data_IF_061466405337
#
_entry.id   IF_061466405337
#
_cell.length_a   1.000
_cell.length_b   1.000
_cell.length_c   1.000
_cell.angle_alpha   90.00
_cell.angle_beta   90.00
_cell.angle_gamma   90.00
#
_symmetry.space_group_name_H-M   'P 1'
#
loop_
_entity.id
_entity.type
_entity.pdbx_description
1 polymer ?
#
# COMPACT_ATOMS: atom_id res chain seq x y z
N UNK A 1 -20.43 10.31 29.81
CA UNK A 1 -20.03 8.86 28.66
C UNK A 1 -20.39 9.42 27.34
N UNK A 2 -18.61 9.46 26.25
CA UNK A 2 -19.50 10.15 25.24
C UNK A 2 -20.06 8.79 23.98
N UNK A 3 -21.23 8.60 23.72
CA UNK A 3 -21.89 7.88 22.91
C UNK A 3 -22.23 8.14 21.62
N UNK A 4 -22.32 7.53 20.56
CA UNK A 4 -23.14 7.65 19.49
C UNK A 4 -24.39 8.28 19.17
N UNK A 5 -25.60 8.69 18.68
CA UNK A 5 -26.57 9.16 18.52
C UNK A 5 -27.69 7.71 18.51
N UNK A 6 -26.93 6.80 18.34
CA UNK A 6 -27.68 5.57 18.60
C UNK A 6 -27.20 4.63 20.38
N UNK A 7 -26.82 5.63 21.17
CA UNK A 7 -26.18 5.02 22.37
C UNK A 7 -25.07 4.01 22.02
N UNK A 8 -24.11 4.10 21.37
CA UNK A 8 -23.20 2.95 21.29
C UNK A 8 -21.91 3.49 21.52
N UNK A 9 -20.90 2.82 22.63
CA UNK A 9 -19.91 3.64 23.22
C UNK A 9 -18.89 3.65 21.76
N UNK A 10 -17.83 4.85 21.56
CA UNK A 10 -17.32 5.42 20.83
C UNK A 10 -15.66 4.53 21.47
N UNK A 11 -14.87 3.87 19.96
CA UNK A 11 -13.31 3.33 20.25
C UNK A 11 -12.89 4.71 20.32
N UNK A 12 -11.56 4.70 21.71
CA UNK A 12 -10.44 5.43 21.74
C UNK A 12 -9.57 5.29 20.68
N UNK A 13 -9.25 6.40 20.10
CA UNK A 13 -8.36 6.83 18.92
C UNK A 13 -7.84 7.41 19.12
N UNK A 14 -6.37 7.48 19.37
CA UNK A 14 -5.05 8.17 19.89
C UNK A 14 -4.47 9.22 18.03
N UNK A 15 -4.16 10.38 18.25
CA UNK A 15 -3.14 11.01 17.60
C UNK A 15 -2.02 9.61 17.04
N UNK A 16 -1.69 9.10 17.89
CA UNK A 16 -0.30 8.36 17.24
C UNK A 16 -0.78 7.03 16.52
N UNK A 17 -2.30 6.77 16.50
CA UNK A 17 -2.91 5.45 15.77
C UNK A 17 -3.36 6.19 14.38
N UNK A 18 -3.72 7.41 14.45
CA UNK A 18 -3.64 7.80 13.25
C UNK A 18 -2.65 8.82 12.30
N UNK A 19 -1.72 8.65 12.95
CA UNK A 19 -0.23 8.84 12.40
C UNK A 19 0.11 7.54 11.88
N UNK A 20 0.26 6.76 12.03
CA UNK A 20 0.41 5.36 11.96
C UNK A 20 0.25 5.02 10.84
N UNK A 21 -1.44 5.00 10.90
CA UNK A 21 -2.39 4.82 9.66
C UNK A 21 -1.85 5.42 8.44
N UNK A 22 -1.62 6.78 8.41
CA UNK A 22 -1.36 7.97 7.97
C UNK A 22 0.47 7.28 7.04
N UNK A 23 1.44 6.86 8.30
CA UNK A 23 2.82 6.93 7.45
C UNK A 23 2.36 5.47 6.57
N UNK A 24 1.52 4.24 6.95
CA UNK A 24 1.31 3.10 5.86
C UNK A 24 0.75 3.10 4.75
N UNK A 25 -0.17 4.71 4.74
CA UNK A 25 -0.91 5.02 3.57
C UNK A 25 0.21 5.87 2.71
N UNK A 26 0.90 6.61 3.03
CA UNK A 26 2.44 7.66 2.33
C UNK A 26 3.16 6.33 1.79
N UNK A 27 3.47 5.46 2.00
CA UNK A 27 4.24 4.61 2.11
C UNK A 27 3.49 3.31 0.99
N UNK A 28 2.26 2.99 1.01
CA UNK A 28 1.31 2.71 -0.59
C UNK A 28 1.32 3.55 -1.51
N UNK A 29 1.29 5.08 -1.09
CA UNK A 29 1.11 5.84 -2.03
C UNK A 29 1.93 6.16 -2.75
N UNK A 30 3.69 5.74 -2.48
CA UNK A 30 4.74 5.98 -3.16
C UNK A 30 5.23 5.00 -3.76
N UNK A 31 4.54 3.96 -4.18
CA UNK A 31 4.34 3.18 -5.54
C UNK A 31 3.67 3.34 -6.08
N UNK A 32 2.80 4.52 -6.03
CA UNK A 32 1.70 4.81 -7.56
C UNK A 32 2.48 5.30 -9.01
N UNK A 33 3.67 6.26 -8.89
CA UNK A 33 4.71 6.49 -10.15
C UNK A 33 5.41 5.64 -10.42
N UNK A 34 6.28 4.20 -9.76
CA UNK A 34 6.63 3.51 -10.02
C UNK A 34 5.83 1.96 -10.69
N UNK A 35 4.54 1.92 -9.94
CA UNK A 35 3.90 0.98 -10.80
C UNK A 35 3.22 1.39 -12.36
N UNK A 36 2.94 3.20 -12.67
CA UNK A 36 2.73 3.39 -13.72
C UNK A 36 4.18 3.25 -15.15
N UNK A 37 5.02 2.78 -14.60
CA UNK A 37 6.42 2.36 -15.25
C UNK A 37 6.05 1.39 -15.53
N UNK A 38 5.75 0.29 -14.70
CA UNK A 38 5.66 -1.25 -14.82
C UNK A 38 4.54 -1.06 -15.98
N UNK A 39 2.90 -0.11 -15.86
CA UNK A 39 1.97 -0.50 -16.34
C UNK A 39 2.10 0.02 -18.17
N UNK A 40 2.85 1.49 -18.00
CA UNK A 40 3.19 1.34 -19.55
C UNK A 40 4.36 0.60 -20.24
N UNK A 41 5.31 -0.27 -19.53
CA UNK A 41 6.07 -0.96 -20.19
C UNK A 41 5.36 -2.12 -20.72
N UNK A 42 4.11 -2.71 -19.81
CA UNK A 42 3.53 -4.31 -19.95
C UNK A 42 2.10 -3.61 -20.86
N UNK A 43 1.70 -2.62 -20.81
CA UNK A 43 0.55 -2.16 -22.25
C UNK A 43 0.98 -1.59 -23.26
N UNK A 44 2.40 -1.25 -23.54
CA UNK A 44 2.85 -0.72 -25.13
C UNK A 44 2.38 -1.79 -26.15
N UNK A 45 1.51 -2.44 -26.52
CA UNK A 45 1.45 -3.22 -26.99
C UNK A 45 1.30 -3.12 -28.90
N UNK A 46 2.21 -1.57 -28.95
CA UNK A 46 2.41 -1.12 -30.82
C UNK A 46 3.90 -0.81 -31.04
N UNK A 47 4.68 -1.81 -29.80
CA UNK A 47 5.72 -1.44 -29.28
C UNK A 47 7.30 -2.21 -30.46
N UNK A 48 8.16 -0.91 -31.18
CA UNK A 48 8.69 -2.06 -32.53
C UNK A 48 9.83 -3.24 -31.77
N UNK A 49 9.67 -4.15 -32.79
CA UNK A 49 10.11 -5.23 -32.06
C UNK A 49 11.65 -4.96 -31.94
N UNK A 50 12.10 -4.26 -31.13
CA UNK A 50 13.27 -4.48 -30.95
C UNK A 50 13.76 -6.00 -29.67
N UNK A 51 14.30 -7.18 -30.13
CA UNK A 51 13.75 -7.89 -28.74
C UNK A 51 14.74 -7.93 -27.74
N UNK A 52 16.03 -7.15 -27.86
CA UNK A 52 17.25 -7.23 -26.98
C UNK A 52 16.94 -6.31 -26.19
N UNK A 53 16.50 -4.84 -26.22
CA UNK A 53 15.92 -3.74 -25.56
C UNK A 53 14.44 -4.57 -25.04
N UNK A 54 13.33 -5.17 -25.58
CA UNK A 54 12.99 -5.39 -24.78
C UNK A 54 12.98 -6.44 -23.68
N UNK A 55 14.16 -7.40 -23.71
CA UNK A 55 14.36 -8.64 -22.64
C UNK A 55 15.78 -7.77 -21.51
N UNK A 56 16.00 -6.65 -22.01
CA UNK A 56 16.45 -5.91 -21.02
C UNK A 56 15.60 -5.23 -19.92
N UNK A 57 14.52 -4.02 -20.83
CA UNK A 57 13.56 -3.86 -19.68
C UNK A 57 12.46 -4.97 -19.16
N UNK A 58 12.38 -5.93 -19.68
CA UNK A 58 11.85 -6.54 -18.63
C UNK A 58 12.44 -6.99 -17.67
N UNK A 59 13.87 -7.20 -18.07
CA UNK A 59 14.63 -7.96 -16.77
C UNK A 59 14.79 -6.63 -15.29
N UNK A 60 14.54 -5.26 -15.93
CA UNK A 60 14.18 -4.22 -14.84
C UNK A 60 12.93 -3.95 -14.36
N UNK A 61 11.73 -4.37 -15.33
CA UNK A 61 10.10 -3.98 -14.54
C UNK A 61 10.56 -5.14 -13.81
N UNK A 62 11.03 -6.64 -13.50
CA UNK A 62 10.83 -7.80 -12.83
C UNK A 62 11.67 -7.46 -11.61
N UNK A 63 12.71 -6.95 -11.68
CA UNK A 63 13.23 -6.09 -10.32
C UNK A 63 12.68 -5.44 -9.84
N UNK A 64 11.75 -4.45 -10.48
CA UNK A 64 11.08 -3.16 -10.01
C UNK A 64 9.82 -4.25 -9.10
N UNK A 65 9.31 -5.14 -9.84
CA UNK A 65 8.02 -5.51 -9.26
C UNK A 65 8.27 -6.49 -8.27
N UNK A 66 9.11 -7.23 -8.37
CA UNK A 66 9.83 -8.16 -7.03
C UNK A 66 10.13 -6.99 -5.65
N UNK A 67 10.53 -6.24 -5.84
CA UNK A 67 10.67 -4.95 -4.47
C UNK A 67 9.54 -4.33 -4.13
N UNK A 68 8.43 -4.15 -5.19
CA UNK A 68 7.10 -4.01 -5.02
C UNK A 68 6.60 -4.71 -4.12
N UNK A 69 6.59 -6.41 -4.46
CA UNK A 69 5.75 -7.22 -3.90
C UNK A 69 6.26 -7.42 -2.67
N UNK A 70 7.75 -7.23 -2.49
CA UNK A 70 8.08 -7.85 -1.04
C UNK A 70 7.52 -6.81 0.05
N UNK A 71 7.75 -4.88 -1.00
CA UNK A 71 7.64 -4.15 0.63
C UNK A 71 5.95 -3.90 0.49
N UNK A 72 5.17 -4.51 -0.34
CA UNK A 72 3.64 -4.39 -0.52
C UNK A 72 3.11 -5.86 0.93
N UNK A 73 3.70 -6.64 0.69
CA UNK A 73 3.46 -7.57 1.40
C UNK A 73 3.54 -7.34 3.05
N UNK A 74 4.79 -6.58 2.73
CA UNK A 74 5.32 -6.73 4.56
C UNK A 74 4.58 -5.50 4.49
N UNK A 75 4.25 -4.54 4.34
CA UNK A 75 3.04 -3.14 4.33
C UNK A 75 1.39 -3.58 4.41
N UNK A 76 1.11 -4.56 4.05
CA UNK A 76 -0.27 -5.38 4.50
C UNK A 76 -0.34 -5.95 5.62
N UNK A 77 0.71 -6.65 6.09
CA UNK A 77 0.75 -7.64 7.07
C UNK A 77 0.95 -5.82 8.35
N UNK A 78 1.73 -4.69 8.20
CA UNK A 78 1.75 -4.01 9.16
C UNK A 78 0.47 -3.05 8.89
N UNK A 79 -0.71 -3.10 7.93
CA UNK A 79 -1.86 -2.44 8.07
C UNK A 79 -2.84 -3.57 9.11
N UNK A 80 -2.92 -4.99 8.89
CA UNK A 80 -3.36 -5.82 9.03
C UNK A 80 -3.20 -5.89 10.89
N UNK A 81 -1.64 -5.77 11.45
CA UNK A 81 -1.72 -5.88 13.06
C UNK A 81 -2.25 -4.26 13.18
N UNK A 82 -2.44 -2.88 12.61
CA UNK A 82 -2.62 -1.61 12.96
C UNK A 82 -3.86 -1.67 13.16
N UNK A 83 -5.12 -2.47 12.46
CA UNK A 83 -6.30 -2.80 12.29
C UNK A 83 -6.69 -3.55 13.63
N UNK A 84 -6.22 -4.95 13.76
CA UNK A 84 -6.67 -5.45 15.27
C UNK A 84 -6.11 -4.78 16.36
N UNK A 85 -4.90 -3.69 16.95
CA UNK A 85 -4.73 -2.99 17.28
C UNK A 85 -6.14 -2.44 18.06
N UNK A 86 -6.37 -1.44 16.64
CA UNK A 86 -7.40 -0.55 16.93
C UNK A 86 -8.94 -1.01 16.89
N UNK A 87 -8.24 -2.62 16.83
CA UNK A 87 -10.23 -3.29 16.77
C UNK A 87 -10.05 -3.56 18.55
N UNK A 88 -9.09 -3.56 18.80
CA UNK A 88 -8.66 -4.32 20.44
C UNK A 88 -8.54 -3.12 21.66
N UNK A 89 -9.15 -1.92 20.98
CA UNK A 89 -9.15 -0.35 21.51
C UNK A 89 -9.77 -0.60 22.67
N UNK A 90 -9.69 0.49 24.30
CA UNK A 90 -10.95 -0.03 24.76
C UNK A 90 -11.79 1.08 24.30
N UNK A 91 -13.52 1.21 24.49
CA UNK A 91 -14.63 2.17 24.16
C UNK A 91 -14.57 3.25 25.74
N UNK A 92 -14.80 4.50 25.59
CA UNK A 92 -14.92 5.50 25.84
C UNK A 92 -16.97 5.88 25.88
#
# INVERSE_FOLDING_TARGET
MIQTENNQPIKEISHQDIYALYDSWEQLQSWQEVLLVLDKFFNDKKRPIDKQQIARNYYACSQVFDLFHVDFRQLLERMEQQLVELRSKKKV
#
